data_IF_572426129657
#
_entry.id   IF_572426129657
#
_cell.length_a   1.000
_cell.length_b   1.000
_cell.length_c   1.000
_cell.angle_alpha   90.00
_cell.angle_beta   90.00
_cell.angle_gamma   90.00
#
_symmetry.space_group_name_H-M   'P 1'
#
loop_
_entity.id
_entity.type
_entity.pdbx_description
1 polymer ?
#
# COMPACT_ATOMS: atom_id res chain seq x y z
N UNK A 1 -9.87 -11.32 -1.69
CA UNK A 1 -10.18 -10.31 -1.95
C UNK A 1 -10.26 -9.22 -3.58
N UNK A 2 -8.99 -8.80 -3.86
CA UNK A 2 -7.99 -8.49 -4.68
C UNK A 2 -7.69 -9.75 -5.40
N UNK A 3 -8.19 -10.18 -6.83
CA UNK A 3 -6.92 -11.45 -7.80
C UNK A 3 -7.10 -10.49 -9.30
N UNK A 4 -5.47 -10.28 -9.10
CA UNK A 4 -5.08 -10.18 -10.70
C UNK A 4 -4.78 -11.02 -11.17
N UNK A 5 -5.18 -11.90 -12.40
CA UNK A 5 -4.68 -13.07 -13.16
C UNK A 5 -4.63 -13.04 -14.40
N UNK A 6 -2.82 -13.63 -14.62
CA UNK A 6 -2.10 -12.99 -16.07
C UNK A 6 -2.07 -11.90 -16.57
N UNK A 7 -2.18 -11.03 -15.39
CA UNK A 7 -2.53 -9.66 -16.14
C UNK A 7 -1.18 -8.96 -16.81
N UNK A 8 -1.61 -8.62 -18.28
CA UNK A 8 -0.55 -7.81 -19.43
C UNK A 8 -1.51 -6.51 -19.87
N UNK A 9 -0.30 -6.18 -19.20
CA UNK A 9 -1.01 -4.14 -19.68
C UNK A 9 0.24 -3.18 -20.29
N UNK A 10 0.42 -2.53 -20.87
CA UNK A 10 1.07 -0.95 -21.38
C UNK A 10 0.21 -0.20 -21.80
N UNK A 11 0.43 1.30 -21.18
CA UNK A 11 -0.07 2.13 -21.87
C UNK A 11 -0.08 2.44 -23.77
N UNK A 12 1.16 2.06 -24.39
CA UNK A 12 1.02 2.25 -25.76
C UNK A 12 0.57 0.24 -26.34
N UNK A 13 -0.16 0.60 -27.43
CA UNK A 13 -0.23 -0.88 -28.05
C UNK A 13 0.99 -1.35 -28.51
N UNK A 14 2.07 -0.81 -28.97
CA UNK A 14 3.30 -1.06 -29.29
C UNK A 14 4.31 -0.62 -28.72
N UNK A 15 4.49 -1.34 -27.24
CA UNK A 15 5.98 -0.60 -26.67
C UNK A 15 6.12 -1.85 -25.40
N UNK A 16 7.27 -1.36 -24.60
CA UNK A 16 7.47 -2.53 -23.55
C UNK A 16 6.06 -2.53 -22.49
N UNK A 17 5.52 -3.60 -22.78
CA UNK A 17 4.39 -3.45 -21.37
C UNK A 17 4.74 -3.19 -19.71
N UNK A 18 4.15 -2.74 -18.81
CA UNK A 18 3.96 -2.51 -17.72
C UNK A 18 4.05 -3.72 -16.80
N UNK A 19 3.04 -4.64 -17.45
CA UNK A 19 3.07 -5.73 -16.82
C UNK A 19 2.76 -6.45 -17.76
N UNK A 20 3.33 -8.02 -17.76
CA UNK A 20 3.91 -9.02 -18.73
C UNK A 20 3.41 -10.44 -17.56
N UNK A 21 2.40 -11.11 -18.13
CA UNK A 21 2.17 -12.55 -17.30
C UNK A 21 1.68 -12.38 -15.72
N UNK A 22 1.81 -10.69 -15.67
CA UNK A 22 1.70 -10.56 -13.62
C UNK A 22 0.51 -10.88 -13.12
N UNK A 23 0.62 -11.81 -11.88
CA UNK A 23 -0.33 -12.37 -10.91
C UNK A 23 0.15 -12.04 -9.42
N UNK A 24 -1.20 -11.46 -8.98
CA UNK A 24 -1.13 -11.09 -7.81
C UNK A 24 -2.51 -10.95 -6.95
N UNK A 25 -2.45 -12.20 -5.55
CA UNK A 25 -3.89 -11.61 -4.54
C UNK A 25 -3.80 -11.27 -3.78
N UNK A 26 -4.63 -10.38 -3.41
CA UNK A 26 -4.66 -9.65 -1.47
C UNK A 26 -5.62 -10.24 -1.13
N UNK A 27 -5.70 -10.32 0.04
CA UNK A 27 -6.74 -10.95 1.28
C UNK A 27 -7.52 -9.72 1.55
N UNK A 28 -8.26 -9.74 2.35
CA UNK A 28 -9.18 -8.75 3.12
C UNK A 28 -8.73 -8.47 4.53
N UNK A 29 -8.68 -7.90 4.96
CA UNK A 29 -8.51 -7.19 6.48
C UNK A 29 -7.37 -6.98 7.05
N UNK A 30 -6.71 -6.45 5.80
CA UNK A 30 -4.98 -5.61 6.33
C UNK A 30 -4.77 -4.71 5.37
N UNK A 31 -3.50 -3.66 5.81
CA UNK A 31 -3.08 -2.60 5.37
C UNK A 31 -1.54 -3.41 5.03
N UNK A 32 -2.01 -3.56 3.13
CA UNK A 32 -0.99 -3.41 2.32
C UNK A 32 -0.24 -2.32 1.94
N UNK A 33 1.33 -2.44 2.49
CA UNK A 33 2.50 -1.50 1.30
C UNK A 33 2.67 -2.19 0.23
N UNK A 34 2.46 -1.58 -0.79
CA UNK A 34 2.64 -2.12 -2.14
C UNK A 34 4.23 -0.88 -2.50
N UNK A 35 5.47 -1.79 -2.15
CA UNK A 35 6.87 -1.17 -2.39
C UNK A 35 7.00 -1.28 -3.57
N UNK A 36 8.14 -1.08 -4.43
CA UNK A 36 8.93 -0.79 -5.31
C UNK A 36 9.18 0.45 -5.85
N UNK A 37 10.20 0.61 -6.48
CA UNK A 37 10.95 1.65 -7.15
C UNK A 37 10.19 2.62 -7.91
N UNK A 38 10.55 4.13 -8.44
CA UNK A 38 9.98 5.03 -9.07
C UNK A 38 9.74 3.95 -11.11
N UNK A 39 8.81 3.90 -11.33
CA UNK A 39 8.45 3.29 -12.03
C UNK A 39 8.25 1.42 -12.56
N UNK A 40 8.23 0.85 -11.35
CA UNK A 40 7.77 -0.30 -11.07
C UNK A 40 6.27 -0.66 -11.53
N UNK A 41 5.33 0.29 -11.62
CA UNK A 41 4.15 0.19 -11.58
C UNK A 41 3.26 0.39 -10.75
N UNK A 42 3.72 0.56 -9.40
CA UNK A 42 2.87 0.59 -8.23
C UNK A 42 1.56 1.24 -8.71
N UNK A 43 1.22 3.02 -9.35
CA UNK A 43 0.10 3.70 -9.37
C UNK A 43 -0.93 2.41 -10.73
N UNK A 44 0.24 2.06 -11.66
CA UNK A 44 -0.75 0.87 -12.42
C UNK A 44 -1.59 0.27 -12.13
N UNK A 45 -0.64 -0.64 -11.01
CA UNK A 45 -1.25 -1.60 -10.02
C UNK A 45 -2.87 -1.05 -9.73
N UNK A 46 -2.72 0.27 -9.01
CA UNK A 46 -3.67 0.39 -7.89
C UNK A 46 -5.06 0.94 -9.02
N UNK A 47 -4.49 1.41 -10.13
CA UNK A 47 -5.67 1.69 -11.25
C UNK A 47 -6.25 0.51 -11.69
N UNK A 48 -5.50 -0.96 -12.21
CA UNK A 48 -5.82 -2.01 -12.10
C UNK A 48 -6.80 -2.56 -11.68
N UNK A 49 -6.26 -2.51 -9.83
CA UNK A 49 -7.04 -2.96 -9.06
C UNK A 49 -8.59 -2.34 -8.77
N UNK A 50 -8.88 -1.07 -9.01
CA UNK A 50 -9.99 -0.80 -9.49
C UNK A 50 -10.54 -0.16 -10.22
N UNK A 51 -9.91 -0.90 -11.75
CA UNK A 51 -10.73 -0.74 -13.10
C UNK A 51 -11.24 0.15 -13.93
N UNK A 52 -9.84 1.15 -13.34
CA UNK A 52 -9.16 2.74 -14.57
C UNK A 52 -8.62 2.42 -15.39
N UNK A 53 -7.57 1.35 -15.32
CA UNK A 53 -7.34 0.65 -15.84
C UNK A 53 -7.57 -0.76 -16.69
N UNK A 54 -7.94 -0.72 -18.11
CA UNK A 54 -8.18 -2.61 -18.53
C UNK A 54 -7.41 -2.76 -19.11
N UNK A 55 -6.85 -4.08 -18.36
CA UNK A 55 -5.43 -4.84 -18.93
C UNK A 55 -5.75 -5.51 -20.66
N UNK A 56 -4.65 -5.66 -21.09
CA UNK A 56 -5.11 -6.14 -22.70
C UNK A 56 -5.25 -7.87 -22.74
N UNK A 57 -4.71 -8.30 -21.51
CA UNK A 57 -4.79 -9.70 -21.13
C UNK A 57 -4.95 -10.05 -20.02
N UNK A 58 -5.81 -11.54 -19.52
CA UNK A 58 -5.68 -11.78 -18.13
C UNK A 58 -7.26 -10.61 -17.15
N UNK A 59 -7.38 -11.03 -16.07
CA UNK A 59 -8.51 -10.45 -15.30
C UNK A 59 -7.97 -9.72 -14.08
N UNK A 60 -8.82 -8.67 -13.68
CA UNK A 60 -8.81 -8.08 -12.18
C UNK A 60 -10.16 -8.64 -11.53
N UNK A 61 -10.31 -8.95 -10.31
CA UNK A 61 -11.63 -9.26 -9.63
C UNK A 61 -11.47 -8.70 -8.06
N UNK A 62 -12.64 -7.86 -7.69
CA UNK A 62 -12.72 -7.95 -6.60
C UNK A 62 -13.93 -8.37 -6.13
N UNK A 63 -13.63 -9.69 -5.24
CA UNK A 63 -14.81 -10.34 -4.49
C UNK A 63 -15.48 -11.36 -5.58
N UNK A 64 -14.43 -11.99 -6.38
CA UNK A 64 -14.67 -12.42 -7.57
C UNK A 64 -15.35 -12.14 -8.72
N UNK A 65 -15.66 -10.55 -8.34
CA UNK A 65 -15.90 -9.99 -9.85
C UNK A 65 -15.59 -8.88 -10.66
N UNK A 66 -15.39 -8.72 -11.56
CA UNK A 66 -14.81 -8.29 -13.26
C UNK A 66 -14.72 -6.64 -12.47
N UNK A 67 -13.69 -5.92 -11.91
CA UNK A 67 -13.85 -4.68 -12.13
C UNK A 67 -13.39 -3.82 -13.03
N UNK A 68 -13.07 -4.51 -14.16
CA UNK A 68 -13.16 -3.67 -15.74
C UNK A 68 -14.84 -3.65 -16.14
N UNK A 69 -15.89 -4.69 -15.55
CA UNK A 69 -17.25 -4.08 -16.10
C UNK A 69 -17.81 -2.62 -15.38
N UNK A 70 -16.60 -2.40 -14.05
CA UNK A 70 -17.39 -1.15 -13.79
C UNK A 70 -18.71 -0.83 -12.99
N UNK A 71 -19.21 -1.70 -12.70
CA UNK A 71 -20.95 -2.67 -12.01
C UNK A 71 -20.87 -1.38 -10.98
N UNK A 72 -21.73 -0.70 -10.67
CA UNK A 72 -22.21 0.30 -9.49
C UNK A 72 -21.86 -1.03 -8.30
N UNK A 73 -22.42 -2.08 -7.87
CA UNK A 73 -22.29 -2.80 -7.16
C UNK A 73 -20.85 -3.00 -6.73
N UNK A 74 -19.68 -2.91 -7.11
CA UNK A 74 -18.12 -3.16 -7.12
C UNK A 74 -17.74 -1.67 -7.10
N UNK A 75 -18.53 -0.75 -7.82
CA UNK A 75 -17.55 0.73 -7.01
C UNK A 75 -18.21 1.49 -6.54
N UNK A 76 -18.89 0.91 -5.12
CA UNK A 76 -19.21 1.54 -4.20
C UNK A 76 -18.63 0.78 -3.23
N UNK A 77 -17.57 0.05 -3.27
CA UNK A 77 -17.17 -0.58 -2.24
C UNK A 77 -15.48 -0.37 -2.87
N UNK A 78 -15.24 0.27 -3.61
CA UNK A 78 -13.58 0.96 -3.95
C UNK A 78 -13.57 2.24 -3.93
N UNK A 79 -12.58 3.01 -3.13
CA UNK A 79 -12.15 3.73 -2.96
C UNK A 79 -10.57 4.06 -3.77
N UNK A 80 -10.13 5.35 -4.41
CA UNK A 80 -9.31 5.55 -4.36
C UNK A 80 -8.58 7.30 -4.51
N UNK A 81 -7.30 6.95 -3.64
CA UNK A 81 -6.19 8.67 -3.25
C UNK A 81 -5.37 8.28 -4.48
N UNK A 82 -5.92 9.04 -5.63
CA UNK A 82 -4.27 9.18 -6.39
C UNK A 82 -3.31 9.76 -5.73
N UNK A 83 -2.32 9.61 -6.46
CA UNK A 83 -0.84 10.72 -6.37
C UNK A 83 -1.07 12.19 -6.29
N UNK A 84 -1.40 12.33 -7.67
CA UNK A 84 -1.53 13.49 -8.43
C UNK A 84 -3.51 13.60 -8.10
N UNK A 85 -3.93 15.10 -7.51
CA UNK A 85 -5.32 15.26 -8.25
C UNK A 85 -5.60 16.78 -8.06
N UNK A 86 -6.65 16.84 -8.60
CA UNK A 86 -7.46 18.29 -8.00
C UNK A 86 -8.97 18.29 -7.56
N UNK A 87 -9.01 19.15 -6.69
CA UNK A 87 -10.51 19.17 -6.16
C UNK A 87 -10.95 20.60 -6.72
N UNK A 88 -12.20 20.26 -6.94
CA UNK A 88 -13.13 21.38 -7.71
C UNK A 88 -12.59 22.92 -6.56
N UNK A 89 -13.02 23.62 -6.71
CA UNK A 89 -12.97 25.10 -6.01
C UNK A 89 -14.70 25.17 -5.20
N UNK A 90 -15.15 24.20 -4.59
CA UNK A 90 -16.43 24.47 -3.91
C UNK A 90 -16.18 24.19 -2.33
N UNK A 91 -16.91 24.47 -1.67
CA UNK A 91 -17.11 24.01 0.05
C UNK A 91 -16.88 22.28 -0.33
N UNK A 92 -16.45 21.65 0.97
CA UNK A 92 -16.63 20.57 1.29
C UNK A 92 -17.60 19.81 1.49
N UNK A 93 -18.97 20.74 2.27
CA UNK A 93 -19.90 20.36 2.28
C UNK A 93 -21.07 19.76 0.81
N UNK A 94 -20.64 20.81 0.12
CA UNK A 94 -20.94 20.47 -1.49
C UNK A 94 -20.54 19.20 -2.21
N UNK A 95 -19.32 19.18 -1.58
CA UNK A 95 -18.32 17.86 -2.47
C UNK A 95 -18.83 16.91 -1.93
N UNK A 96 -19.19 16.82 -0.48
CA UNK A 96 -19.76 15.39 0.29
C UNK A 96 -21.24 15.50 -0.18
N UNK A 97 -22.15 16.36 -0.50
CA UNK A 97 -23.81 16.11 -1.06
C UNK A 97 -23.35 15.62 -2.39
N UNK A 98 -22.46 15.99 -3.02
CA UNK A 98 -21.98 15.41 -4.70
C UNK A 98 -21.85 13.91 -4.19
N UNK A 99 -20.91 13.96 -3.71
CA UNK A 99 -19.94 12.61 -4.43
C UNK A 99 -20.01 11.10 -3.07
N UNK A 100 -21.08 11.96 -1.98
CA UNK A 100 -21.48 10.86 -0.81
C UNK A 100 -22.44 9.48 -0.88
N UNK A 101 -23.58 10.03 -1.84
CA UNK A 101 -24.53 9.05 -2.53
C UNK A 101 -24.02 7.98 -3.60
N UNK A 102 -23.04 8.21 -3.82
CA UNK A 102 -22.23 7.25 -4.42
C UNK A 102 -21.43 6.18 -3.62
N UNK A 103 -21.65 6.29 -2.46
CA UNK A 103 -20.86 5.61 -1.12
C UNK A 103 -22.19 4.96 0.10
N UNK A 104 -22.97 3.80 -0.61
CA UNK A 104 -23.87 3.30 0.30
C UNK A 104 -23.28 3.65 2.08
N UNK A 105 -22.42 3.23 2.21
CA UNK A 105 -21.50 3.22 3.89
C UNK A 105 -20.70 4.26 4.47
N UNK A 106 -21.33 5.83 3.23
CA UNK A 106 -20.46 6.49 3.68
C UNK A 106 -21.16 7.64 5.45
N UNK A 107 -19.89 7.84 5.84
CA UNK A 107 -20.26 8.11 7.55
C UNK A 107 -19.82 9.79 7.70
N UNK A 108 -20.74 10.74 7.65
CA UNK A 108 -20.69 11.89 8.29
C UNK A 108 -19.47 12.31 9.67
N UNK A 109 -19.95 11.11 10.56
CA UNK A 109 -19.48 11.31 11.72
C UNK A 109 -17.82 11.03 11.48
N UNK A 110 -17.13 10.04 10.74
CA UNK A 110 -16.34 9.42 10.67
C UNK A 110 -15.41 10.44 9.74
N UNK A 111 -16.11 11.06 8.61
CA UNK A 111 -15.26 12.90 8.14
C UNK A 111 -14.85 13.83 9.21
N UNK A 112 -16.29 14.07 10.46
CA UNK A 112 -16.04 15.00 11.07
C UNK A 112 -14.67 14.51 12.08
N UNK A 113 -14.63 13.83 12.65
CA UNK A 113 -13.69 12.80 13.05
C UNK A 113 -12.36 13.43 12.29
N UNK A 114 -12.21 12.94 11.05
CA UNK A 114 -10.72 12.50 10.38
C UNK A 114 -10.61 14.73 10.01
N UNK A 115 -11.55 15.33 9.98
CA UNK A 115 -10.93 16.78 9.81
C UNK A 115 -10.29 17.13 10.76
N UNK A 116 -10.88 17.09 12.19
CA UNK A 116 -10.89 16.88 13.65
C UNK A 116 -8.88 16.73 13.85
N UNK A 117 -9.22 15.63 13.39
CA UNK A 117 -7.80 15.02 13.65
C UNK A 117 -6.71 15.70 12.75
N UNK A 118 -6.76 15.95 11.49
CA UNK A 118 -6.45 16.51 10.29
C UNK A 118 -6.14 18.29 10.62
N UNK A 119 -6.96 18.83 11.63
CA UNK A 119 -6.77 19.94 12.03
C UNK A 119 -7.53 20.89 10.66
N UNK A 120 -8.61 20.34 10.34
CA UNK A 120 -8.94 21.09 9.05
C UNK A 120 -10.46 21.67 9.66
N UNK A 121 -10.92 22.73 9.26
CA UNK A 121 -12.32 23.19 9.81
C UNK A 121 -13.33 22.47 8.69
N UNK A 122 -14.24 22.04 9.33
CA UNK A 122 -15.58 21.85 8.86
C UNK A 122 -15.91 22.70 7.29
N UNK A 123 -16.05 24.28 8.22
CA UNK A 123 -16.67 24.99 6.85
C UNK A 123 -15.14 25.33 6.14
N UNK A 124 -14.63 24.50 4.78
CA UNK A 124 -13.78 24.91 4.24
C UNK A 124 -14.28 24.80 2.57
N UNK A 125 -13.13 25.96 1.79
CA UNK A 125 -13.37 26.31 0.81
C UNK A 125 -12.28 25.20 -0.04
N UNK A 126 -12.16 23.53 -0.54
CA UNK A 126 -11.85 23.00 -1.18
C UNK A 126 -10.57 23.84 -1.76
N UNK A 127 -10.70 24.99 -2.98
CA UNK A 127 -9.98 25.37 -4.04
C UNK A 127 -8.94 26.60 -3.17
N UNK A 128 -9.46 27.10 -2.04
CA UNK A 128 -8.56 27.90 -0.85
C UNK A 128 -7.31 26.96 -0.23
N UNK A 129 -7.50 25.39 -0.40
CA UNK A 129 -6.64 24.89 0.22
C UNK A 129 -4.87 24.59 -0.18
N UNK A 130 -4.17 24.71 0.86
CA UNK A 130 -2.91 24.21 0.16
C UNK A 130 -2.67 22.81 -0.39
N UNK A 131 -1.76 22.68 -1.19
CA UNK A 131 -2.09 21.31 -1.79
C UNK A 131 -1.92 19.44 -0.27
N UNK A 132 -1.12 20.16 0.73
CA UNK A 132 -1.18 19.45 2.19
C UNK A 132 -2.96 19.56 2.83
N UNK A 133 -2.98 20.61 2.46
CA UNK A 133 -4.94 20.33 3.32
C UNK A 133 -5.45 20.24 2.39
N UNK A 134 -5.30 20.33 0.55
CA UNK A 134 -6.13 19.40 -0.19
C UNK A 134 -5.94 17.92 0.02
N UNK A 135 -5.06 17.36 0.28
CA UNK A 135 -4.45 15.70 0.59
C UNK A 135 -5.30 15.60 1.86
N UNK A 136 -5.24 16.38 2.40
CA UNK A 136 -5.72 15.85 4.07
C UNK A 136 -7.40 15.73 4.38
N UNK A 137 -7.72 16.95 3.51
CA UNK A 137 -9.63 16.94 3.31
C UNK A 137 -9.80 15.65 2.11
N UNK A 138 -9.38 15.31 1.08
CA UNK A 138 -9.06 14.14 0.47
C UNK A 138 -9.28 13.02 1.08
N UNK A 139 -8.07 12.55 1.69
CA UNK A 139 -8.10 11.51 2.98
C UNK A 139 -8.91 11.17 3.32
N UNK A 140 -9.48 12.46 4.74
CA UNK A 140 -10.84 12.45 5.23
C UNK A 140 -12.04 11.81 4.85
N UNK A 141 -11.96 12.38 3.22
CA UNK A 141 -13.30 11.55 2.36
C UNK A 141 -13.24 10.15 2.33
N UNK A 142 -12.18 10.06 1.55
CA UNK A 142 -11.99 8.93 1.51
C UNK A 142 -11.97 7.87 2.48
N UNK A 143 -11.84 7.96 3.51
CA UNK A 143 -11.69 7.20 4.26
C UNK A 143 -13.63 7.38 5.07
N UNK A 144 -14.11 8.36 5.28
CA UNK A 144 -15.38 8.34 5.65
C UNK A 144 -16.37 7.73 4.50
N UNK A 145 -15.60 7.53 2.87
CA UNK A 145 -16.79 6.48 1.90
C UNK A 145 -16.99 5.02 2.71
N UNK A 146 -16.06 4.75 3.87
CA UNK A 146 -16.27 3.78 4.15
C UNK A 146 -16.51 2.64 3.21
N UNK A 147 -15.03 2.12 2.24
CA UNK A 147 -15.47 1.54 1.41
C UNK A 147 -14.66 0.02 1.86
N UNK A 148 -14.90 -1.08 1.39
CA UNK A 148 -14.12 -2.30 1.45
C UNK A 148 -12.81 -2.16 0.72
N UNK A 149 -12.40 -1.71 0.19
CA UNK A 149 -11.23 -1.28 -0.59
C UNK A 149 -11.08 -0.03 -0.92
N UNK A 150 -9.82 0.62 -0.14
CA UNK A 150 -9.42 2.02 0.01
C UNK A 150 -8.01 1.96 -0.58
N UNK A 151 -7.74 2.51 -1.77
CA UNK A 151 -6.69 2.12 -2.48
C UNK A 151 -6.05 3.87 -2.28
N UNK A 152 -4.69 4.22 -1.75
CA UNK A 152 -4.47 5.38 -1.73
C UNK A 152 -2.63 5.62 -2.32
N UNK A 153 -2.47 5.84 -3.39
CA UNK A 153 -1.06 6.56 -4.27
C UNK A 153 -0.47 7.60 -3.54
N UNK A 154 0.99 6.91 -2.95
CA UNK A 154 1.95 8.07 -2.16
C UNK A 154 0.97 9.00 -1.28
N UNK A 155 0.35 8.56 -0.34
CA UNK A 155 -0.60 9.24 0.32
C UNK A 155 0.05 10.22 1.49
N UNK A 156 1.46 10.05 1.33
CA UNK A 156 2.25 11.08 2.42
C UNK A 156 3.21 12.10 1.91
N UNK A 157 3.09 11.83 0.83
CA UNK A 157 3.85 12.87 -0.28
C UNK A 157 2.95 14.28 -0.46
N UNK A 158 4.37 15.10 0.33
CA UNK A 158 3.48 16.77 0.90
C UNK A 158 3.02 16.64 1.96
N UNK A 159 3.12 15.69 2.89
CA UNK A 159 2.83 16.03 4.29
C UNK A 159 3.76 16.29 4.87
N UNK A 160 3.58 17.53 6.04
CA UNK A 160 5.00 17.73 7.40
C UNK A 160 4.55 16.25 7.90
N UNK A 161 5.96 16.41 9.16
CA UNK A 161 6.02 15.26 10.08
C UNK A 161 4.42 15.38 11.08
N UNK A 162 3.98 16.14 11.50
CA UNK A 162 2.65 15.67 12.62
C UNK A 162 1.69 15.65 11.61
N UNK A 163 1.20 15.47 10.28
CA UNK A 163 0.09 15.09 9.18
C UNK A 163 0.92 13.79 8.97
N UNK A 164 1.75 13.59 8.85
CA UNK A 164 2.47 12.25 8.44
C UNK A 164 1.96 11.01 9.51
N UNK A 165 2.12 11.20 11.11
CA UNK A 165 1.74 10.91 12.32
C UNK A 165 0.68 11.42 12.59
N UNK A 166 -0.55 11.80 12.22
CA UNK A 166 -1.66 11.84 11.90
C UNK A 166 -2.39 10.84 10.91
N UNK A 167 -1.61 11.05 9.73
CA UNK A 167 -2.30 9.85 9.00
C UNK A 167 -1.96 8.29 9.33
N UNK A 168 -0.95 8.60 10.24
CA UNK A 168 -0.86 6.96 10.62
C UNK A 168 -1.68 6.81 11.83
N UNK A 169 -2.22 7.72 12.75
CA UNK A 169 -2.93 7.08 13.60
C UNK A 169 -4.63 7.05 13.02
N UNK A 170 -4.88 8.23 11.94
CA UNK A 170 -6.16 7.96 11.48
C UNK A 170 -6.41 6.66 10.75
N UNK A 171 -5.39 6.07 9.43
CA UNK A 171 -5.41 4.93 9.25
C UNK A 171 -5.81 4.08 9.88
N UNK A 172 -5.19 3.62 10.94
CA UNK A 172 -4.75 2.36 11.98
C UNK A 172 -6.53 2.24 12.70
N UNK A 173 -6.71 3.57 12.81
CA UNK A 173 -8.07 3.52 13.54
C UNK A 173 -9.42 2.98 12.43
N UNK A 174 -9.41 3.36 11.84
CA UNK A 174 -10.17 2.88 10.23
C UNK A 174 -10.04 1.39 9.79
N UNK A 175 -9.54 0.71 10.45
CA UNK A 175 -9.26 -0.78 9.92
C UNK A 175 -10.39 -1.24 10.71
N UNK A 176 -11.18 -2.44 9.32
CA UNK A 176 -12.15 -3.14 10.75
C UNK A 176 -12.43 -4.40 9.82
N UNK A 177 -13.16 -5.71 10.19
CA UNK A 177 -13.12 -6.58 9.44
C UNK A 177 -13.87 -6.25 8.38
N UNK A 178 -14.12 -7.02 6.76
CA UNK A 178 -14.40 -6.96 5.50
C UNK A 178 -13.33 -5.54 4.81
N UNK A 179 -12.27 -4.74 5.44
CA UNK A 179 -11.80 -3.91 4.68
C UNK A 179 -10.28 -4.22 4.53
N UNK A 180 -9.92 -3.66 3.02
CA UNK A 180 -8.29 -3.91 3.20
C UNK A 180 -7.99 -2.45 2.82
N UNK A 181 -7.06 -1.70 3.21
CA UNK A 181 -6.54 -0.47 2.96
C UNK A 181 -4.84 -1.07 2.19
N UNK A 182 -4.72 -0.20 1.01
CA UNK A 182 -3.48 -1.08 0.08
C UNK A 182 -2.78 0.69 0.13
N UNK A 183 -1.68 1.03 0.58
CA UNK A 183 -0.76 2.18 0.61
C UNK A 183 0.78 2.01 -0.30
N UNK A 184 0.32 2.73 -1.45
CA UNK A 184 0.99 2.54 -2.28
C UNK A 184 2.32 3.57 -1.92
N UNK A 185 3.81 3.15 -1.54
CA UNK A 185 4.76 4.13 -1.68
C UNK A 185 5.91 3.49 -2.14
N UNK A 186 7.20 4.80 -2.11
CA UNK A 186 8.53 4.79 -2.44
C UNK A 186 9.29 5.13 -0.88
N UNK A 187 8.22 5.86 -0.12
CA UNK A 187 8.90 6.05 1.44
C UNK A 187 8.41 5.26 2.28
N UNK A 188 9.03 4.07 2.81
CA UNK A 188 8.63 3.25 3.60
C UNK A 188 8.61 3.58 5.08
N UNK A 189 9.36 4.33 5.81
CA UNK A 189 9.17 4.56 6.69
C UNK A 189 8.12 5.71 7.13
N UNK A 190 7.43 6.14 6.24
CA UNK A 190 6.07 7.33 6.46
C UNK A 190 5.14 6.47 6.86
N UNK A 191 4.97 4.89 6.45
CA UNK A 191 3.79 3.89 6.86
C UNK A 191 4.68 2.77 7.74
N UNK A 192 5.68 2.51 7.81
CA UNK A 192 6.34 1.08 8.28
C UNK A 192 4.84 0.66 9.20
N UNK A 193 4.88 1.26 10.32
CA UNK A 193 4.21 1.44 11.43
C UNK A 193 2.60 0.26 11.47
N UNK A 194 2.40 0.62 9.96
CA UNK A 194 0.89 0.24 9.84
C UNK A 194 0.58 -0.91 9.16
N UNK A 195 1.45 -1.18 8.53
CA UNK A 195 1.41 -2.15 7.47
C UNK A 195 1.60 -4.13 8.33
N UNK A 196 0.06 -4.28 7.67
CA UNK A 196 0.54 -6.02 7.74
C UNK A 196 0.55 -7.21 7.45
N UNK A 197 0.76 -6.49 5.48
CA UNK A 197 1.13 -6.69 4.67
C UNK A 197 2.37 -6.50 3.70
N UNK A 198 3.26 -6.62 3.53
CA UNK A 198 4.00 -6.04 2.47
C UNK A 198 4.14 -6.60 1.17
N UNK A 199 3.90 -5.94 0.04
CA UNK A 199 3.93 -6.46 -1.65
C UNK A 199 5.30 -5.64 -1.98
N UNK A 200 6.52 -6.45 -2.68
CA UNK A 200 7.45 -5.92 -3.26
C UNK A 200 7.21 -6.00 -4.24
N UNK A 201 7.27 -4.90 -5.35
CA UNK A 201 6.99 -5.24 -6.62
C UNK A 201 8.36 -4.50 -7.20
N UNK A 202 8.78 -5.33 -8.55
CA UNK A 202 9.64 -4.42 -9.41
C UNK A 202 9.19 -5.48 -10.61
N UNK A 203 8.69 -3.98 -11.87
CA UNK A 203 8.14 -4.30 -12.99
C UNK A 203 7.44 -5.57 -13.12
N UNK A 204 6.99 -6.45 -13.80
CA UNK A 204 6.39 -7.55 -13.81
C UNK A 204 6.53 -9.04 -12.94
N UNK A 205 7.74 -8.63 -11.62
CA UNK A 205 7.70 -9.41 -11.02
C UNK A 205 6.99 -9.46 -9.37
N UNK A 206 6.76 -9.90 -8.37
CA UNK A 206 6.79 -9.63 -7.10
C UNK A 206 7.84 -10.30 -6.43
N UNK A 207 8.41 -9.52 -5.72
CA UNK A 207 9.61 -9.89 -4.80
C UNK A 207 9.44 -10.65 -3.76
N UNK A 208 8.36 -9.79 -3.34
CA UNK A 208 7.89 -10.47 -1.72
C UNK A 208 6.36 -10.35 -2.01
N UNK A 209 5.60 -10.79 -1.25
CA UNK A 209 3.82 -10.65 -1.27
C UNK A 209 4.15 -11.75 0.57
N UNK A 210 3.90 -11.32 1.93
CA UNK A 210 3.95 -11.43 2.75
C UNK A 210 3.31 -10.79 3.93
N UNK A 211 2.91 -11.33 5.11
CA UNK A 211 2.65 -10.56 6.88
C UNK A 211 3.49 -10.46 7.05
N UNK A 212 3.79 -9.31 7.75
CA UNK A 212 4.75 -8.76 8.42
C UNK A 212 4.90 -10.05 9.55
N UNK A 213 4.40 -10.21 10.12
CA UNK A 213 4.37 -11.96 11.06
C UNK A 213 4.90 -13.12 9.96
N UNK A 214 4.50 -13.09 9.23
CA UNK A 214 5.10 -13.89 8.27
C UNK A 214 6.88 -14.01 7.91
N UNK A 215 7.25 -12.50 7.74
CA UNK A 215 8.54 -12.00 7.03
C UNK A 215 9.51 -12.22 8.52
N UNK A 216 8.80 -11.93 10.08
CA UNK A 216 9.51 -11.97 11.04
C UNK A 216 9.86 -13.27 11.48
N UNK A 217 9.08 -13.91 10.94
CA UNK A 217 8.96 -15.51 11.53
C UNK A 217 10.02 -15.93 11.02
N UNK A 218 10.62 -15.75 9.87
CA UNK A 218 11.67 -16.21 9.03
C UNK A 218 13.25 -15.14 9.09
N UNK A 219 12.69 -14.33 9.32
CA UNK A 219 14.25 -13.16 9.30
C UNK A 219 14.33 -12.38 10.74
N UNK A 220 15.35 -12.49 11.00
CA UNK A 220 15.70 -11.75 11.86
C UNK A 220 16.76 -10.05 11.52
N UNK A 221 15.96 -9.28 12.42
CA UNK A 221 16.89 -7.63 12.05
C UNK A 221 17.51 -7.65 13.22
N UNK A 222 18.70 -7.26 13.11
CA UNK A 222 19.19 -6.63 14.02
C UNK A 222 20.25 -5.79 14.07
N UNK A 223 21.01 -5.17 14.88
CA UNK A 223 22.29 -4.63 14.66
C UNK A 223 23.29 -4.94 15.82
N UNK A 224 24.59 -5.13 14.52
CA UNK A 224 26.11 -6.21 15.05
C UNK A 224 26.65 -4.99 15.48
N UNK A 225 27.70 -4.68 16.38
CA UNK A 225 28.70 -3.84 16.69
C UNK A 225 30.13 -4.10 15.61
N UNK A 226 30.93 -2.79 15.16
CA UNK A 226 31.76 -3.19 14.49
C UNK A 226 32.93 -3.72 14.34
N UNK A 227 33.26 -4.80 13.71
CA UNK A 227 34.38 -5.65 13.96
C UNK A 227 33.22 -7.22 14.14
N UNK A 228 32.27 -7.13 14.49
CA UNK A 228 31.25 -8.49 15.18
C UNK A 228 30.91 -9.72 13.65
N UNK A 229 31.39 -11.23 13.83
CA UNK A 229 30.97 -11.53 12.38
C UNK A 229 29.49 -11.15 11.94
N UNK A 230 29.48 -11.15 10.96
CA UNK A 230 28.08 -11.13 9.84
C UNK A 230 28.34 -11.78 8.65
N UNK A 231 28.58 -13.15 8.94
CA UNK A 231 29.06 -14.27 7.46
C UNK A 231 27.82 -14.90 7.65
N UNK A 232 26.50 -14.92 8.51
CA UNK A 232 25.39 -15.42 8.35
C UNK A 232 24.41 -14.91 8.33
N UNK A 233 24.39 -13.56 8.32
CA UNK A 233 23.89 -12.54 7.30
C UNK A 233 23.83 -12.50 5.50
N UNK A 234 22.12 -12.89 5.71
CA UNK A 234 21.88 -12.85 4.18
C UNK A 234 22.12 -11.19 3.54
N UNK A 235 21.56 -10.48 4.35
CA UNK A 235 22.08 -8.71 3.97
C UNK A 235 22.88 -8.01 5.08
N UNK A 236 23.80 -7.02 5.20
CA UNK A 236 24.15 -6.13 5.41
C UNK A 236 24.75 -4.81 4.85
N UNK A 237 24.31 -3.91 5.97
CA UNK A 237 24.37 -2.45 5.40
C UNK A 237 25.08 -1.65 6.85
N UNK A 238 26.62 -1.21 6.51
CA UNK A 238 26.93 -0.55 7.51
C UNK A 238 26.31 1.05 7.60
N UNK A 239 26.72 1.14 8.90
CA UNK A 239 26.21 2.10 9.71
C UNK A 239 27.06 2.83 10.72
N UNK A 240 26.76 3.97 11.55
CA UNK A 240 27.88 4.17 12.38
C UNK A 240 28.41 3.84 13.53
N UNK A 241 27.02 2.76 14.13
CA UNK A 241 27.26 1.72 14.96
C UNK A 241 27.79 0.21 14.56
N UNK A 242 27.93 0.07 13.79
CA UNK A 242 28.70 -1.31 13.18
C UNK A 242 27.89 -1.30 11.80
N UNK A 243 26.75 -2.50 11.77
CA UNK A 243 26.31 -3.39 10.87
C UNK A 243 24.79 -3.55 10.89
N UNK A 244 23.94 -3.18 10.65
CA UNK A 244 22.43 -3.62 10.39
C UNK A 244 22.65 -4.95 9.52
N UNK A 245 22.13 -5.63 9.95
CA UNK A 245 21.90 -7.52 9.45
C UNK A 245 20.53 -7.62 9.18
N UNK A 246 20.34 -8.43 7.98
CA UNK A 246 19.32 -9.23 8.05
C UNK A 246 19.51 -10.79 8.08
N UNK A 247 19.49 -11.86 9.15
CA UNK A 247 19.61 -12.96 9.16
C UNK A 247 18.67 -14.12 9.03
N UNK A 248 18.64 -15.50 9.31
CA UNK A 248 17.72 -16.30 9.02
C UNK A 248 17.24 -16.33 10.71
N UNK A 249 15.59 -15.86 10.99
CA UNK A 249 15.19 -16.61 12.40
C UNK A 249 15.25 -17.98 12.33
N UNK A 250 16.33 -18.31 12.81
CA UNK A 250 16.60 -19.86 13.54
C UNK A 250 15.52 -20.45 14.84
N UNK A 251 15.75 -19.26 15.45
CA UNK A 251 15.71 -19.50 17.11
C UNK A 251 14.36 -18.90 17.66
N UNK A 252 13.50 -18.39 16.32
CA UNK A 252 12.29 -18.04 17.09
C UNK A 252 12.23 -16.26 17.74
N UNK A 253 13.60 -15.76 17.30
CA UNK A 253 13.58 -14.37 18.32
C UNK A 253 12.69 -13.63 17.96
N UNK A 254 12.46 -12.50 18.63
CA UNK A 254 11.64 -11.13 18.31
C UNK A 254 12.35 -10.24 17.90
N UNK A 255 12.20 -9.39 16.27
CA UNK A 255 12.94 -9.18 15.78
C UNK A 255 11.79 -7.60 15.19
N UNK A 256 12.26 -5.84 15.73
CA UNK A 256 10.88 -5.63 14.88
C UNK A 256 11.73 -5.48 13.38
N UNK A 257 10.69 -5.50 12.80
CA UNK A 257 11.00 -5.49 11.07
C UNK A 257 11.57 -4.05 10.70
N UNK A 258 12.68 -4.02 9.74
CA UNK A 258 13.10 -2.57 8.68
C UNK A 258 12.82 -2.79 7.79
N UNK A 259 11.79 -2.54 7.27
CA UNK A 259 11.07 -2.34 6.18
C UNK A 259 11.96 -1.91 4.71
N UNK A 260 12.35 -0.64 5.09
CA UNK A 260 13.30 -0.04 4.10
C UNK A 260 14.69 -0.93 3.90
N UNK A 261 15.52 -1.56 5.16
CA UNK A 261 16.69 -2.48 4.76
C UNK A 261 16.31 -3.94 4.17
N UNK A 262 14.81 -4.03 4.32
CA UNK A 262 14.05 -5.63 3.61
C UNK A 262 14.11 -4.92 2.29
N UNK A 263 13.82 -3.75 1.92
CA UNK A 263 13.08 -3.39 0.47
C UNK A 263 14.65 -3.33 -0.29
N UNK A 264 15.53 -3.02 0.44
CA UNK A 264 16.93 -2.81 -0.36
C UNK A 264 17.77 -4.53 -0.26
N UNK A 265 17.51 -5.28 0.45
CA UNK A 265 18.11 -7.02 0.53
C UNK A 265 17.45 -7.45 -0.38
N UNK A 266 15.86 -7.10 -0.90
CA UNK A 266 15.41 -7.90 -2.18
C UNK A 266 15.71 -7.23 -3.70
N UNK A 267 15.65 -5.89 -3.29
CA UNK A 267 16.32 -5.05 -4.71
C UNK A 267 17.95 -5.79 -5.08
N UNK A 268 18.94 -5.96 -4.65
CA UNK A 268 20.07 -6.84 -4.45
C UNK A 268 20.05 -8.17 -4.52
N UNK A 269 19.12 -8.92 -4.21
CA UNK A 269 19.13 -10.11 -3.98
C UNK A 269 17.18 -10.90 -3.73
N UNK A 270 17.15 -11.51 -5.00
CA UNK A 270 15.54 -11.44 -5.26
C UNK A 270 15.31 -12.66 -4.37
N UNK A 271 16.52 -13.01 -4.48
CA UNK A 271 16.26 -14.91 -3.55
C UNK A 271 16.39 -15.05 -2.09
N UNK A 272 15.76 -13.79 -1.37
CA UNK A 272 16.05 -13.45 0.06
C UNK A 272 14.93 -14.14 0.50
N UNK A 273 14.25 -14.66 0.55
CA UNK A 273 12.90 -14.99 0.78
C UNK A 273 12.45 -16.48 0.63
N UNK A 274 13.70 -17.05 -0.62
CA UNK A 274 13.35 -17.97 -1.02
C UNK A 274 14.37 -19.15 -0.60
N UNK A 275 13.64 -20.21 0.51
CA UNK A 275 14.86 -20.93 1.23
C UNK A 275 13.84 -21.84 1.94
N UNK A 276 12.82 -22.35 1.95
CA UNK A 276 12.29 -23.47 3.11
C UNK A 276 11.12 -24.50 1.74
N UNK A 277 11.50 -24.49 0.64
CA UNK A 277 10.52 -25.45 0.03
C UNK A 277 11.15 -26.92 -0.70
N UNK A 278 12.28 -27.11 -0.28
CA UNK A 278 12.91 -28.28 -0.75
C UNK A 278 12.58 -29.60 0.46
N UNK A 279 12.21 -29.57 1.64
CA UNK A 279 11.78 -30.67 2.20
C UNK A 279 10.76 -31.23 2.56
N UNK A 280 9.70 -30.98 1.49
CA UNK A 280 8.76 -32.16 1.37
C UNK A 280 8.04 -32.01 0.04
N UNK A 281 8.78 -33.06 -0.58
CA UNK A 281 8.47 -34.20 -1.70
C UNK A 281 9.65 -35.22 -2.08
N UNK A 282 9.61 -36.17 -1.19
CA UNK A 282 10.16 -37.67 -1.68
C UNK A 282 9.47 -38.52 -1.53
N UNK A 283 9.24 -39.75 -1.81
CA UNK A 283 7.59 -40.27 -1.50
C UNK A 283 8.14 -41.01 -0.80
#
# INVERSE_FOLDING_TARGET
MIQLNDITFGYKRRGNPVFSHFSMNLESDSIYGLLGKNGAGKSTLLYLMCGLLRPQSGEALFNGKSVVERRPEILEDIFIVPEEFELPPLKLSTYVKINAPFYPHFSEELLSQCLQDFELPEDINLGGLSMGQKKKAFIAFAIATNTRLLLMDEPTNGLDIPAKACFRRVVARQMREDRTIVISTHQVRDVDALLDHVAVVDHSKILLNASTADITSRLVFEQRAAGEDTSDALYAQPNMMGNAIIARNTDGRDSQINLEMLFNALMENNALMEGNEETSLKP
#
